data_IF_046479789878
#
_entry.id   IF_046479789878
#
_cell.length_a   1.000
_cell.length_b   1.000
_cell.length_c   1.000
_cell.angle_alpha   90.00
_cell.angle_beta   90.00
_cell.angle_gamma   90.00
#
_symmetry.space_group_name_H-M   'P 1'
#
loop_
_entity.id
_entity.type
_entity.pdbx_description
1 polymer ?
#
# COMPACT_ATOMS: atom_id res chain seq x y z
N UNK A 1 -6.96 -66.17 -65.54
CA UNK A 1 -6.42 -65.09 -65.83
C UNK A 1 -7.06 -64.59 -64.06
N UNK A 2 -6.22 -64.47 -62.94
CA UNK A 2 -6.20 -63.82 -62.11
C UNK A 2 -5.73 -62.66 -61.71
N UNK A 3 -6.17 -61.76 -61.06
CA UNK A 3 -6.32 -60.18 -60.77
C UNK A 3 -5.82 -59.99 -59.50
N UNK A 4 -4.67 -60.12 -58.73
CA UNK A 4 -3.85 -59.60 -57.78
C UNK A 4 -3.79 -58.57 -57.36
N UNK A 5 -4.61 -57.86 -56.52
CA UNK A 5 -4.73 -56.30 -56.02
C UNK A 5 -3.91 -56.12 -54.85
N UNK A 6 -2.66 -55.00 -54.80
CA UNK A 6 -2.18 -54.60 -53.44
C UNK A 6 -2.99 -54.01 -52.87
N UNK A 7 -3.10 -54.71 -51.35
CA UNK A 7 -3.18 -53.83 -50.37
C UNK A 7 -2.46 -52.44 -50.15
N UNK A 8 -2.65 -51.12 -50.46
CA UNK A 8 -1.98 -50.27 -49.57
C UNK A 8 -1.95 -49.69 -48.27
N UNK A 9 -0.94 -50.02 -47.14
CA UNK A 9 -1.72 -50.17 -46.07
C UNK A 9 -0.97 -48.48 -45.72
N UNK A 10 -1.55 -47.70 -45.59
CA UNK A 10 -1.19 -46.14 -45.00
C UNK A 10 -1.11 -46.01 -43.69
N UNK A 11 0.29 -45.95 -43.47
CA UNK A 11 0.64 -45.63 -41.82
C UNK A 11 0.33 -43.87 -41.67
N UNK A 12 -0.89 -43.60 -40.70
CA UNK A 12 -1.21 -42.27 -40.64
C UNK A 12 -0.35 -42.28 -39.21
N UNK A 13 1.09 -41.21 -39.13
CA UNK A 13 1.90 -41.04 -38.12
C UNK A 13 1.11 -40.00 -37.22
N UNK A 14 0.23 -40.28 -35.85
CA UNK A 14 -0.58 -39.09 -35.21
C UNK A 14 0.65 -38.60 -34.47
N UNK A 15 1.32 -36.61 -35.04
CA UNK A 15 1.57 -36.13 -34.33
C UNK A 15 0.83 -35.69 -33.61
N UNK A 16 1.07 -35.68 -32.36
CA UNK A 16 -0.08 -34.71 -31.00
C UNK A 16 1.39 -33.98 -30.71
N UNK A 17 0.93 -32.51 -30.54
CA UNK A 17 1.67 -31.41 -30.73
C UNK A 17 1.84 -32.07 -28.44
N UNK A 18 2.53 -31.79 -28.50
CA UNK A 18 3.40 -31.75 -26.48
C UNK A 18 2.77 -29.85 -26.55
N UNK A 19 1.63 -29.73 -25.83
CA UNK A 19 1.53 -28.45 -25.37
C UNK A 19 2.48 -28.57 -24.00
N UNK A 20 3.91 -28.07 -24.20
CA UNK A 20 4.21 -26.90 -22.62
C UNK A 20 3.71 -26.44 -22.27
N UNK A 21 2.90 -26.69 -20.91
CA UNK A 21 2.34 -26.00 -19.58
C UNK A 21 3.25 -25.54 -19.11
N UNK A 22 3.35 -23.95 -19.12
CA UNK A 22 3.73 -23.24 -18.57
C UNK A 22 3.39 -23.17 -17.43
N UNK A 23 3.72 -24.13 -16.27
CA UNK A 23 3.54 -23.99 -14.98
C UNK A 23 3.38 -22.33 -14.48
N UNK A 24 2.46 -22.02 -14.49
CA UNK A 24 2.36 -20.79 -13.60
C UNK A 24 2.97 -20.64 -12.31
N UNK A 25 4.52 -19.90 -11.79
CA UNK A 25 4.55 -19.99 -10.55
C UNK A 25 3.30 -19.76 -9.61
N UNK A 26 2.91 -20.33 -8.73
CA UNK A 26 1.93 -20.19 -7.65
C UNK A 26 2.51 -19.03 -6.95
N UNK A 27 2.62 -17.98 -7.01
CA UNK A 27 2.83 -16.74 -6.21
C UNK A 27 1.99 -16.98 -4.65
N UNK A 28 2.97 -17.65 -3.73
CA UNK A 28 2.16 -18.01 -2.41
C UNK A 28 1.68 -16.86 -2.00
N UNK A 29 0.63 -16.34 -1.46
CA UNK A 29 0.42 -15.09 -0.97
C UNK A 29 1.70 -14.91 0.31
N UNK A 30 2.27 -13.72 0.59
CA UNK A 30 3.29 -13.66 1.51
C UNK A 30 2.52 -13.77 2.79
N UNK A 31 2.93 -14.77 3.57
CA UNK A 31 2.04 -14.49 5.51
C UNK A 31 1.78 -13.21 5.81
N UNK A 32 0.71 -13.23 6.59
CA UNK A 32 0.37 -12.37 6.72
C UNK A 32 0.58 -12.03 8.00
N UNK A 33 0.93 -11.50 9.07
CA UNK A 33 0.87 -10.67 10.82
C UNK A 33 -0.30 -9.65 10.31
N UNK A 34 -0.85 -9.93 12.05
CA UNK A 34 -2.46 -9.14 12.09
C UNK A 34 -1.98 -7.63 13.75
N UNK A 35 -1.83 -6.31 13.01
CA UNK A 35 -1.57 -5.42 14.21
C UNK A 35 -2.73 -5.34 14.93
N UNK A 36 -3.40 -5.33 16.62
CA UNK A 36 -4.05 -4.94 17.22
C UNK A 36 -4.12 -3.67 18.11
N UNK A 37 -4.78 -2.76 17.79
CA UNK A 37 -4.65 -2.15 19.16
C UNK A 37 -5.80 -2.22 19.88
N UNK A 38 -5.32 -2.86 21.12
CA UNK A 38 -6.76 -3.00 22.47
C UNK A 38 -7.53 -1.85 22.73
N UNK A 39 -6.51 -0.81 23.17
CA UNK A 39 -7.20 0.41 23.43
C UNK A 39 -8.39 0.90 22.34
N UNK A 40 -7.81 1.23 20.89
CA UNK A 40 -8.96 1.32 20.10
C UNK A 40 -9.55 0.67 19.31
N UNK A 41 -9.38 -0.91 19.97
CA UNK A 41 -10.36 -1.98 18.82
C UNK A 41 -10.36 -1.53 17.61
N UNK A 42 -9.10 -1.58 17.22
CA UNK A 42 -8.41 -1.78 15.61
C UNK A 42 -7.73 -3.01 15.44
N UNK A 43 -7.92 -3.07 14.27
CA UNK A 43 -7.11 -4.50 13.86
C UNK A 43 -6.72 -4.30 12.37
N UNK A 44 -5.29 -4.13 11.53
CA UNK A 44 -4.84 -4.00 10.61
C UNK A 44 -3.93 -5.44 10.09
N UNK A 45 -4.18 -6.18 9.08
CA UNK A 45 -3.29 -7.03 8.54
C UNK A 45 -2.45 -6.21 7.25
N UNK A 46 -0.91 -7.05 7.31
CA UNK A 46 -0.16 -6.60 6.86
C UNK A 46 0.91 -7.70 6.42
N UNK A 47 1.85 -7.24 5.45
CA UNK A 47 2.54 -9.07 5.04
C UNK A 47 3.72 -8.96 6.35
N UNK A 48 4.16 -9.92 6.57
CA UNK A 48 5.11 -10.89 7.38
C UNK A 48 6.49 -10.13 7.30
N UNK A 49 6.72 -10.26 6.27
CA UNK A 49 8.12 -9.49 5.50
C UNK A 49 8.34 -7.83 6.10
N UNK A 50 7.22 -7.13 6.10
CA UNK A 50 7.02 -5.83 6.41
C UNK A 50 7.50 -5.47 7.63
N UNK A 51 8.23 -4.08 7.85
CA UNK A 51 8.67 -4.08 9.27
C UNK A 51 7.46 -3.34 10.21
N UNK A 52 7.58 -3.64 11.70
CA UNK A 52 6.36 -3.15 11.97
C UNK A 52 7.17 -2.07 13.05
N UNK A 53 6.36 -1.17 13.60
CA UNK A 53 6.87 -0.76 14.74
C UNK A 53 5.53 0.48 15.36
N UNK A 54 5.64 0.57 16.69
CA UNK A 54 5.02 1.65 17.72
C UNK A 54 5.56 3.07 17.42
N UNK A 55 6.80 3.27 17.22
CA UNK A 55 7.31 4.30 17.33
C UNK A 55 7.70 5.09 15.52
N UNK A 56 8.21 6.09 14.85
CA UNK A 56 8.25 6.52 13.60
C UNK A 56 10.00 6.55 13.66
N UNK A 57 10.04 6.99 14.20
CA UNK A 57 12.28 8.09 14.54
C UNK A 57 13.20 6.42 13.77
N UNK A 58 12.41 5.37 14.19
CA UNK A 58 13.89 4.29 14.00
C UNK A 58 13.47 3.18 12.50
N UNK A 59 12.09 3.47 11.73
CA UNK A 59 11.96 3.16 10.41
C UNK A 59 11.88 3.98 9.42
N UNK A 60 11.13 5.43 9.61
CA UNK A 60 11.07 6.47 8.55
C UNK A 60 11.41 7.63 8.94
N UNK A 61 12.06 8.33 7.74
CA UNK A 61 12.07 9.88 7.92
C UNK A 61 10.65 11.01 7.83
N UNK A 62 9.69 10.11 7.80
CA UNK A 62 7.81 10.75 7.00
C UNK A 62 7.86 11.47 8.59
N UNK A 63 8.11 11.15 9.64
CA UNK A 63 7.78 11.99 11.31
C UNK A 63 6.64 12.48 11.24
N UNK A 64 5.90 11.57 10.95
CA UNK A 64 4.14 11.94 11.04
C UNK A 64 3.95 12.59 12.23
N UNK A 65 4.57 12.24 13.26
CA UNK A 65 4.15 13.42 14.90
C UNK A 65 4.42 15.31 14.86
N UNK A 66 5.46 15.05 13.89
CA UNK A 66 5.76 16.88 13.35
C UNK A 66 4.69 17.61 12.06
N UNK A 67 4.18 16.24 11.74
CA UNK A 67 3.09 16.77 10.53
C UNK A 67 1.55 16.45 10.76
N UNK A 68 1.74 16.38 12.27
CA UNK A 68 0.03 15.94 12.51
C UNK A 68 -0.50 17.53 12.51
N UNK A 69 -1.80 17.46 11.96
CA UNK A 69 -2.65 19.14 12.19
C UNK A 69 -3.31 18.98 13.68
N UNK A 70 -3.04 17.95 14.60
CA UNK A 70 -3.84 17.76 15.95
C UNK A 70 -2.81 17.86 16.89
N UNK A 71 -2.83 18.44 17.99
CA UNK A 71 -1.23 18.46 18.67
C UNK A 71 -1.59 17.08 19.64
N UNK A 72 -2.67 16.32 19.80
CA UNK A 72 -3.54 15.66 20.76
C UNK A 72 -3.43 13.96 20.02
N UNK A 73 -3.05 14.10 18.61
CA UNK A 73 -2.49 12.88 17.88
C UNK A 73 -1.39 11.55 18.37
N UNK A 74 -2.04 10.91 18.41
CA UNK A 74 -0.79 10.02 18.88
C UNK A 74 -0.75 9.13 18.07
N UNK A 75 0.58 8.75 17.47
CA UNK A 75 1.02 7.52 16.55
C UNK A 75 1.04 6.42 17.22
N UNK A 76 0.17 5.19 16.43
CA UNK A 76 -0.30 3.66 17.27
C UNK A 76 0.11 2.79 16.49
N UNK A 77 0.72 2.58 15.23
CA UNK A 77 1.26 1.98 14.57
C UNK A 77 2.17 2.75 13.25
N UNK A 78 3.47 1.97 12.54
CA UNK A 78 4.10 2.35 11.64
C UNK A 78 4.32 0.93 11.16
N UNK A 79 3.95 0.63 9.58
CA UNK A 79 4.14 -0.69 8.97
C UNK A 79 5.17 -0.43 7.66
N UNK A 80 6.48 -0.21 7.47
CA UNK A 80 7.23 0.11 6.54
C UNK A 80 7.65 -1.45 5.48
N UNK A 81 7.44 -1.08 4.06
CA UNK A 81 7.79 -2.03 2.94
C UNK A 81 9.29 -2.09 3.53
N UNK A 82 10.02 -3.55 3.21
CA UNK A 82 11.39 -3.65 4.11
C UNK A 82 12.48 -3.49 3.31
N UNK A 83 12.03 -3.60 1.56
CA UNK A 83 12.64 -3.41 0.41
C UNK A 83 12.05 -2.61 -0.47
N UNK A 84 13.45 -1.82 -1.20
CA UNK A 84 13.21 -1.35 -2.27
C UNK A 84 12.44 -2.16 -3.53
N UNK A 85 11.70 -2.27 -4.48
CA UNK A 85 11.13 -2.72 -5.14
C UNK A 85 11.46 -2.16 -6.73
N UNK A 86 12.33 -1.15 -6.31
CA UNK A 86 12.63 -0.09 -8.11
C UNK A 86 13.79 0.20 -7.62
N UNK A 87 15.04 -0.43 -7.39
CA UNK A 87 15.97 -0.19 -6.80
C UNK A 87 16.81 0.44 -8.29
N UNK A 88 17.02 0.86 -9.11
CA UNK A 88 17.34 2.00 -9.80
C UNK A 88 16.46 2.98 -9.92
N UNK A 89 15.14 3.20 -9.29
CA UNK A 89 14.60 4.54 -9.20
C UNK A 89 14.93 5.03 -7.49
N UNK A 90 14.27 6.25 -8.07
CA UNK A 90 13.92 7.43 -6.77
C UNK A 90 13.28 6.88 -5.75
N UNK A 91 12.92 5.56 -5.58
CA UNK A 91 12.06 5.16 -4.97
C UNK A 91 12.85 5.26 -3.34
N UNK A 92 12.62 5.43 -2.49
CA UNK A 92 13.51 5.12 -1.04
C UNK A 92 12.17 4.74 -0.17
N UNK A 93 11.12 4.62 -0.15
CA UNK A 93 10.50 4.02 1.20
C UNK A 93 8.91 4.25 0.82
N UNK A 94 8.08 3.27 1.56
CA UNK A 94 6.54 3.30 1.34
C UNK A 94 6.06 2.41 2.98
N UNK A 95 5.36 3.61 3.36
CA UNK A 95 4.67 3.65 4.83
C UNK A 95 3.12 3.36 4.74
N UNK A 96 2.48 2.20 5.89
CA UNK A 96 1.12 2.95 6.20
C UNK A 96 1.30 3.10 7.51
N UNK A 97 1.12 4.75 8.13
CA UNK A 97 0.94 4.84 9.78
C UNK A 97 -0.73 5.28 9.90
N UNK A 98 -0.88 4.31 11.39
CA UNK A 98 -1.76 4.78 11.76
C UNK A 98 -1.80 6.00 13.22
N UNK A 99 -2.58 6.50 13.22
CA UNK A 99 -2.59 7.67 14.48
C UNK A 99 -4.00 7.94 15.12
N UNK A 100 -4.26 8.25 16.17
CA UNK A 100 -5.75 8.75 17.04
C UNK A 100 -5.51 9.61 17.87
N UNK A 101 -6.95 10.71 17.20
CA UNK A 101 -6.93 11.83 18.04
C UNK A 101 -8.22 12.05 19.26
N UNK A 102 -8.05 11.58 20.15
CA UNK A 102 -9.43 11.21 21.28
C UNK A 102 -10.17 12.43 21.16
N UNK A 103 -11.23 12.24 21.47
CA UNK A 103 -12.13 13.44 21.60
C UNK A 103 -12.47 14.26 20.41
N UNK A 104 -12.26 13.88 19.53
CA UNK A 104 -12.44 14.62 18.34
C UNK A 104 -13.55 15.01 17.71
N UNK A 105 -14.26 16.12 16.85
CA UNK A 105 -15.88 16.32 16.54
C UNK A 105 -15.69 15.88 14.73
N UNK A 106 -16.53 15.42 14.79
CA UNK A 106 -16.56 15.07 13.21
C UNK A 106 -15.78 15.74 11.96
N UNK A 107 -16.50 17.56 12.19
CA UNK A 107 -15.43 18.66 11.79
C UNK A 107 -14.02 18.44 11.60
N UNK A 108 -13.33 18.13 13.23
CA UNK A 108 -11.98 18.32 13.12
C UNK A 108 -11.20 17.03 12.85
N UNK A 109 -12.26 16.19 12.81
CA UNK A 109 -11.59 14.67 12.33
C UNK A 109 -11.28 14.67 10.87
N UNK A 110 -12.30 15.34 10.26
CA UNK A 110 -12.57 15.58 8.12
C UNK A 110 -11.22 16.66 8.18
N UNK A 111 -11.43 17.85 8.94
CA UNK A 111 -10.48 18.13 8.73
C UNK A 111 -8.34 18.63 8.48
N UNK A 112 -8.44 16.92 9.41
CA UNK A 112 -7.18 15.99 9.41
C UNK A 112 -6.90 15.65 7.85
N UNK A 113 -7.41 15.20 7.26
CA UNK A 113 -7.42 15.17 5.81
C UNK A 113 -7.12 16.04 4.72
N UNK A 114 -7.71 17.07 5.32
CA UNK A 114 -8.06 18.29 4.46
C UNK A 114 -6.98 19.31 4.67
N UNK A 115 -6.42 19.70 5.65
CA UNK A 115 -5.76 20.73 6.88
C UNK A 115 -4.28 20.98 5.90
N UNK A 116 -3.85 20.25 4.81
CA UNK A 116 -2.76 20.02 4.65
C UNK A 116 -1.57 21.23 3.65
N UNK A 117 -0.88 21.36 3.81
CA UNK A 117 -0.57 23.11 3.35
C UNK A 117 -0.20 22.90 1.37
N UNK A 118 -0.15 21.73 0.91
CA UNK A 118 -0.42 21.76 -0.46
C UNK A 118 -1.16 19.90 -0.55
N UNK A 119 -2.28 20.17 0.02
CA UNK A 119 -3.30 18.87 -0.41
C UNK A 119 -4.48 19.84 -0.99
N UNK A 120 -5.21 18.76 -1.88
CA UNK A 120 -6.48 18.89 -2.40
C UNK A 120 -7.81 18.81 -1.46
N UNK A 121 -9.20 19.04 -0.96
CA UNK A 121 -9.88 19.60 -0.37
C UNK A 121 -10.32 17.86 -0.23
N UNK A 122 -10.68 17.59 1.21
CA UNK A 122 -10.80 16.35 1.38
C UNK A 122 -12.00 16.13 0.69
N UNK A 123 -12.31 14.82 0.07
CA UNK A 123 -13.86 13.94 -0.33
C UNK A 123 -13.76 12.41 0.36
N UNK A 124 -14.78 12.07 0.32
CA UNK A 124 -15.58 10.90 1.27
C UNK A 124 -15.38 9.77 0.23
N UNK A 125 -14.75 8.58 0.56
CA UNK A 125 -14.40 7.49 0.23
C UNK A 125 -15.23 6.79 0.97
N UNK A 126 -15.49 5.46 0.25
CA UNK A 126 -15.64 3.75 1.17
C UNK A 126 -14.66 2.95 1.02
N UNK A 127 -13.84 2.51 2.04
CA UNK A 127 -13.38 1.21 2.43
C UNK A 127 -12.98 0.45 3.27
N UNK A 128 -13.77 -0.61 2.98
CA UNK A 128 -13.98 -1.93 3.78
C UNK A 128 -15.23 -1.54 4.23
N UNK A 129 -16.41 -1.10 3.65
CA UNK A 129 -17.78 -0.50 4.55
C UNK A 129 -17.69 0.64 5.12
N UNK A 130 -16.23 1.48 5.20
CA UNK A 130 -16.38 2.51 6.25
C UNK A 130 -15.90 3.31 5.54
N UNK A 131 -16.37 4.97 5.74
CA UNK A 131 -16.53 6.06 5.61
C UNK A 131 -15.28 7.00 5.63
N UNK A 132 -14.43 7.50 4.98
CA UNK A 132 -13.35 8.10 5.48
C UNK A 132 -13.59 9.57 4.01
N UNK A 133 -12.90 10.24 5.13
CA UNK A 133 -12.54 11.42 4.62
C UNK A 133 -11.07 11.39 3.83
N UNK A 134 -11.05 11.51 2.93
CA UNK A 134 -9.74 11.24 1.97
C UNK A 134 -8.96 12.72 1.05
N UNK A 135 -7.94 12.74 1.64
CA UNK A 135 -7.03 14.07 1.39
C UNK A 135 -6.05 13.31 0.78
N UNK A 136 -5.21 14.33 0.08
CA UNK A 136 -3.60 14.13 -0.49
C UNK A 136 -2.86 15.31 0.18
N UNK A 137 -1.45 14.93 0.28
CA UNK A 137 -0.53 16.17 0.53
C UNK A 137 0.83 15.13 0.04
N UNK A 138 1.71 16.66 -0.55
CA UNK A 138 2.75 15.95 -1.82
C UNK A 138 3.67 17.86 -0.84
N UNK A 139 4.69 17.07 0.27
CA UNK A 139 5.82 18.08 0.51
C UNK A 139 7.03 17.49 -0.06
N UNK A 140 7.56 18.74 -0.65
CA UNK A 140 8.91 18.79 -1.30
C UNK A 140 10.13 19.76 -0.49
N UNK A 141 11.13 18.88 -0.08
CA UNK A 141 12.53 19.23 0.65
C UNK A 141 13.00 18.87 0.12
N UNK A 142 14.75 19.63 0.54
CA UNK A 142 15.77 19.38 -0.34
C UNK A 142 16.23 17.96 -0.82
N UNK A 143 15.64 17.95 -2.12
CA UNK A 143 15.97 16.35 -2.55
C UNK A 143 15.28 15.06 -2.15
N UNK A 144 13.92 15.65 -1.50
CA UNK A 144 12.87 14.35 -1.16
C UNK A 144 11.12 15.13 -0.89
N UNK A 145 11.23 13.92 -1.73
CA UNK A 145 9.63 14.20 -2.02
C UNK A 145 8.59 13.36 -1.29
N UNK A 146 7.55 13.63 -0.33
CA UNK A 146 6.95 12.86 0.35
C UNK A 146 5.31 13.04 -0.36
N UNK A 147 4.63 11.99 -0.74
CA UNK A 147 3.83 11.78 -1.09
C UNK A 147 2.62 10.99 -0.10
N UNK A 148 1.83 11.56 0.42
CA UNK A 148 0.68 11.01 1.18
C UNK A 148 -0.90 11.24 0.95
N UNK A 149 -1.22 9.85 1.11
CA UNK A 149 -2.69 10.34 0.97
C UNK A 149 -3.33 9.31 2.48
N UNK A 150 -4.27 10.51 2.79
CA UNK A 150 -4.46 10.84 4.25
C UNK A 150 -6.01 10.55 4.36
N UNK A 151 -6.31 9.23 5.24
CA UNK A 151 -7.70 9.01 5.49
C UNK A 151 -8.05 9.01 6.85
N UNK A 152 -9.34 10.03 6.72
CA UNK A 152 -9.62 10.07 8.00
C UNK A 152 -11.00 9.31 8.48
N UNK A 153 -11.27 8.91 9.41
CA UNK A 153 -12.67 8.51 9.94
C UNK A 153 -13.38 8.90 11.83
N UNK A 154 -14.20 9.29 11.72
CA UNK A 154 -14.70 9.28 13.12
C UNK A 154 -15.02 7.93 13.47
N UNK A 155 -14.73 7.45 14.74
CA UNK A 155 -15.33 6.18 15.65
C UNK A 155 -15.24 6.40 16.62
N UNK A 156 -16.54 5.98 17.77
CA UNK A 156 -16.48 5.95 18.75
C UNK A 156 -15.88 7.40 19.40
N UNK A 157 -15.74 8.51 19.32
CA UNK A 157 -15.89 9.65 19.72
C UNK A 157 -13.85 9.58 19.44
N UNK A 158 -13.64 9.15 18.76
CA UNK A 158 -11.97 9.78 18.49
C UNK A 158 -12.08 9.41 16.97
N UNK A 159 -10.89 10.27 16.43
CA UNK A 159 -10.09 10.31 15.04
C UNK A 159 -9.54 9.28 14.70
N UNK A 160 -9.84 8.61 13.73
CA UNK A 160 -8.77 7.65 13.40
C UNK A 160 -8.21 8.17 12.13
N UNK A 161 -6.67 8.25 12.18
CA UNK A 161 -6.13 8.56 11.23
C UNK A 161 -4.94 7.49 10.31
N UNK A 162 -5.04 7.14 9.14
CA UNK A 162 -4.39 6.72 8.07
C UNK A 162 -3.67 7.62 7.28
N UNK A 163 -2.62 7.43 7.50
CA UNK A 163 -1.35 8.02 6.31
C UNK A 163 -0.65 6.96 5.19
N UNK A 164 -0.64 6.91 3.92
CA UNK A 164 -0.50 5.91 2.93
C UNK A 164 0.80 6.80 2.34
N UNK A 165 1.92 6.86 2.94
CA UNK A 165 2.98 7.85 2.66
C UNK A 165 4.33 6.68 1.87
N UNK A 166 4.91 7.54 0.62
CA UNK A 166 5.46 6.72 -0.52
C UNK A 166 6.69 8.17 -0.33
N UNK A 167 7.98 7.83 -0.33
CA UNK A 167 9.28 8.97 -0.14
C UNK A 167 9.93 8.59 -1.57
N UNK A 168 10.65 9.28 -2.20
CA UNK A 168 11.27 9.13 -3.00
C UNK A 168 12.53 10.43 -3.36
N UNK A 169 13.47 10.26 -3.42
CA UNK A 169 14.59 11.19 -3.57
C UNK A 169 14.93 12.09 -5.35
N UNK A 170 15.78 13.01 -5.45
CA UNK A 170 16.02 13.58 -7.00
C UNK A 170 17.08 12.69 -7.57
N UNK A 171 16.09 12.58 -8.81
CA UNK A 171 16.94 11.35 -9.91
C UNK A 171 18.32 11.99 -10.37
N UNK A 172 18.29 13.06 -10.32
CA UNK A 172 19.40 13.99 -10.85
C UNK A 172 20.74 13.97 -10.22
N UNK A 173 20.57 13.99 -8.79
CA UNK A 173 21.93 13.38 -8.22
C UNK A 173 23.10 12.31 -7.91
N UNK A 174 21.98 11.02 -8.07
CA UNK A 174 22.64 9.85 -7.97
C UNK A 174 22.95 9.23 -9.42
N UNK A 175 23.93 8.75 -9.93
CA UNK A 175 24.04 8.42 -10.98
C UNK A 175 23.44 6.76 -11.01
N UNK A 176 23.30 6.52 -12.13
CA UNK A 176 22.28 5.42 -12.69
C UNK A 176 21.00 5.22 -12.36
N UNK A 177 21.04 6.44 -11.50
CA UNK A 177 19.05 6.27 -11.00
C UNK A 177 18.51 7.20 -11.71
N UNK A 178 16.90 6.39 -12.11
CA UNK A 178 15.96 7.08 -12.79
C UNK A 178 15.38 7.57 -11.50
N UNK A 179 14.18 8.63 -12.24
CA UNK A 179 13.00 8.96 -11.66
C UNK A 179 11.97 7.44 -11.85
N UNK A 180 11.32 7.60 -10.55
CA UNK A 180 10.00 6.53 -10.64
C UNK A 180 9.30 6.83 -11.38
N UNK A 181 8.76 6.12 -12.04
CA UNK A 181 7.48 6.37 -13.14
C UNK A 181 6.51 6.41 -11.98
N UNK A 182 5.20 6.87 -13.16
CA UNK A 182 3.88 6.76 -12.29
C UNK A 182 3.74 5.11 -12.37
N UNK A 183 3.57 4.29 -13.47
CA UNK A 183 3.16 3.19 -13.01
C UNK A 183 3.91 2.50 -11.83
N UNK A 184 5.14 2.43 -11.27
CA UNK A 184 6.19 2.09 -10.43
C UNK A 184 5.42 2.55 -8.79
N UNK A 185 4.93 3.85 -8.79
CA UNK A 185 4.37 4.55 -7.78
C UNK A 185 3.21 3.83 -7.74
N UNK A 186 2.32 3.68 -8.75
CA UNK A 186 0.42 3.13 -8.63
C UNK A 186 1.10 1.48 -8.17
N UNK A 187 1.94 0.38 -8.42
CA UNK A 187 2.13 -0.21 -7.80
C UNK A 187 2.47 0.02 -6.40
N UNK A 188 3.32 0.33 -5.84
CA UNK A 188 3.42 1.16 -4.42
C UNK A 188 1.87 1.33 -3.84
N UNK A 189 1.57 1.84 -4.70
CA UNK A 189 0.08 2.73 -3.87
C UNK A 189 -0.66 1.39 -3.42
N UNK A 190 -0.77 0.62 -4.94
CA UNK A 190 -1.64 -0.60 -4.59
C UNK A 190 -1.58 -1.49 -3.62
N UNK A 191 -0.32 -1.83 -3.12
CA UNK A 191 0.14 -2.57 -1.69
C UNK A 191 0.08 -2.11 -0.55
N UNK A 192 0.16 -0.48 -0.70
CA UNK A 192 -0.39 0.31 0.79
C UNK A 192 -1.95 0.72 0.88
N UNK A 193 -2.41 0.26 -0.37
CA UNK A 193 -4.32 0.07 -0.16
C UNK A 193 -4.19 -1.27 -0.06
N UNK A 194 -3.84 -2.02 -0.13
CA UNK A 194 -3.82 -3.72 0.31
C UNK A 194 -3.96 -3.69 1.81
N UNK A 195 -3.16 -3.18 2.28
CA UNK A 195 -3.00 -3.38 3.67
C UNK A 195 -3.86 -2.52 4.45
N UNK A 196 -4.36 -1.23 3.82
CA UNK A 196 -5.16 -0.33 4.59
C UNK A 196 -6.25 -1.00 4.20
N UNK A 197 -6.94 -1.58 3.25
CA UNK A 197 -8.51 -2.50 2.77
C UNK A 197 -8.51 -3.45 3.83
N UNK A 198 -7.33 -4.07 4.72
CA UNK A 198 -7.47 -4.77 5.83
C UNK A 198 -8.31 -4.67 7.12
N UNK A 199 -8.22 -3.28 7.58
CA UNK A 199 -8.84 -2.57 8.60
C UNK A 199 -10.03 -2.83 8.90
N UNK A 200 -9.94 -3.61 10.00
CA UNK A 200 -11.10 -3.81 11.09
C UNK A 200 -11.67 -3.50 12.58
N UNK A 201 -12.67 -2.54 12.35
CA UNK A 201 -13.13 -2.29 14.26
C UNK A 201 -13.82 -3.57 14.60
N UNK A 202 -13.10 -3.33 15.88
CA UNK A 202 -13.65 -4.46 16.58
C UNK A 202 -15.44 -4.32 16.61
N UNK A 203 -16.31 -5.53 16.73
CA UNK A 203 -17.93 -5.03 17.46
C UNK A 203 -17.75 -4.57 18.58
N UNK A 204 -18.73 -3.95 19.21
CA UNK A 204 -19.41 -3.39 20.70
C UNK A 204 -19.29 -4.53 21.22
#
# INVERSE_FOLDING_TARGET
MSLILPLFFATFCLCVPLRAQTAYAQTTDPATRTFHDATWHLSLAYPANWTFSRTDHEISTFHLDARSAARSTAMRAVVAMPENPFPASTFSGAYVYFSVTPHASVVACAQQAADTPYGKPAHITQIAGISFAHGHDEVKDICIIQRDEIFTTLHRGACYRFDLAVNTFCGGEVSGVKDITSAELDQVRARLSSIFSTIRFAPK
#
